data_IF_159182424467
#
_entry.id   IF_159182424467
#
_cell.length_a   1.000
_cell.length_b   1.000
_cell.length_c   1.000
_cell.angle_alpha   90.00
_cell.angle_beta   90.00
_cell.angle_gamma   90.00
#
_symmetry.space_group_name_H-M   'P 1'
#
loop_
_entity.id
_entity.type
_entity.pdbx_description
1 polymer ?
#
# COMPACT_ATOMS: atom_id res chain seq x y z
N UNK A 1 -4.74 30.99 8.82
CA UNK A 1 -4.45 29.69 9.31
C UNK A 1 -4.12 28.76 8.61
N UNK A 2 -2.94 28.15 7.95
CA UNK A 2 -2.98 27.06 7.59
C UNK A 2 -3.28 25.79 7.73
N UNK A 3 -4.66 24.72 7.81
CA UNK A 3 -4.98 23.51 8.46
C UNK A 3 -4.45 22.73 7.41
N UNK A 4 -2.77 22.31 7.92
CA UNK A 4 -2.23 21.59 7.20
C UNK A 4 -2.96 20.04 7.03
N UNK A 5 -4.70 20.14 7.06
CA UNK A 5 -4.58 18.87 6.64
C UNK A 5 -3.82 17.89 6.17
N UNK A 6 -3.37 17.15 6.79
CA UNK A 6 -2.12 15.92 6.70
C UNK A 6 -2.88 14.84 5.35
N UNK A 7 -2.94 15.58 4.47
CA UNK A 7 -3.98 14.89 3.20
C UNK A 7 -3.01 13.55 2.71
N UNK A 8 -3.05 12.16 3.80
CA UNK A 8 -2.49 11.54 3.33
C UNK A 8 -3.02 10.84 1.93
N UNK A 9 -2.24 11.01 0.80
CA UNK A 9 -2.47 11.13 -0.40
C UNK A 9 -2.18 9.27 -1.15
N UNK A 10 -3.44 8.87 -1.23
CA UNK A 10 -2.86 7.59 -2.02
C UNK A 10 -2.24 7.53 -3.40
N UNK A 11 -1.04 6.80 -3.79
CA UNK A 11 -0.61 6.60 -4.76
C UNK A 11 -1.08 5.54 -5.54
N UNK A 12 -0.61 5.74 -7.17
CA UNK A 12 -0.73 4.11 -7.66
C UNK A 12 0.63 3.89 -8.38
N UNK A 13 0.90 2.93 -8.10
CA UNK A 13 1.94 2.48 -8.85
C UNK A 13 1.84 0.75 -9.29
N UNK A 14 2.40 0.86 -10.75
CA UNK A 14 2.96 -0.97 -11.37
C UNK A 14 4.29 -1.73 -10.54
N UNK A 15 3.73 -2.66 -10.32
CA UNK A 15 5.16 -3.66 -9.61
C UNK A 15 6.02 -3.79 -11.11
N UNK A 16 7.12 -4.77 -11.08
CA UNK A 16 8.09 -4.67 -11.81
C UNK A 16 7.46 -5.80 -12.79
N UNK A 17 6.27 -6.69 -12.14
CA UNK A 17 5.57 -7.70 -13.11
C UNK A 17 4.40 -7.24 -13.65
N UNK A 18 3.77 -6.12 -13.45
CA UNK A 18 2.74 -4.96 -13.86
C UNK A 18 1.32 -5.47 -12.97
N UNK A 19 1.60 -6.38 -11.87
CA UNK A 19 0.24 -5.82 -10.85
C UNK A 19 0.62 -4.67 -10.32
N UNK A 20 -0.93 -4.11 -10.11
CA UNK A 20 -1.30 -2.93 -9.66
C UNK A 20 -0.78 -2.75 -8.13
N UNK A 21 -0.58 -1.43 -7.75
CA UNK A 21 -0.15 -1.19 -6.70
C UNK A 21 -0.39 -0.31 -5.75
N UNK A 22 -1.16 0.06 -4.65
CA UNK A 22 -1.51 0.98 -3.99
C UNK A 22 -1.00 1.62 -2.80
N UNK A 23 -0.01 2.87 -3.56
CA UNK A 23 1.64 3.17 -2.06
C UNK A 23 0.55 3.87 -0.97
N UNK A 24 0.90 4.09 0.20
CA UNK A 24 -0.14 5.00 1.27
C UNK A 24 0.81 4.66 2.56
N UNK A 25 1.01 5.86 2.91
CA UNK A 25 1.53 6.11 3.99
C UNK A 25 3.55 5.63 4.19
N UNK A 26 4.06 5.58 2.66
CA UNK A 26 5.42 4.83 2.59
C UNK A 26 5.25 3.40 2.04
N UNK A 27 4.22 2.68 1.92
CA UNK A 27 4.18 1.39 2.34
C UNK A 27 3.31 0.63 0.74
N UNK A 28 3.55 -0.22 0.20
CA UNK A 28 2.96 -0.75 -0.44
C UNK A 28 2.04 -1.48 -0.78
N UNK A 29 0.97 -2.01 -1.15
CA UNK A 29 -0.05 -2.65 -1.10
C UNK A 29 -0.86 -3.18 -2.17
N UNK A 30 -1.09 -4.41 -2.69
CA UNK A 30 -1.70 -5.34 -3.90
C UNK A 30 -3.17 -5.69 -3.27
N UNK A 31 -3.83 -5.20 -4.42
CA UNK A 31 -5.52 -5.19 -4.47
C UNK A 31 -5.80 -6.88 -3.82
N UNK A 32 -6.29 -7.40 -3.05
CA UNK A 32 -6.47 -9.13 -3.05
C UNK A 32 -8.54 -9.28 -3.86
N UNK A 33 -9.08 -8.24 -2.71
CA UNK A 33 -10.68 -7.81 -3.50
C UNK A 33 -11.65 -6.82 -4.03
N UNK A 34 -12.42 -6.85 -4.66
CA UNK A 34 -13.52 -5.88 -4.48
C UNK A 34 -14.67 -6.25 -4.10
N UNK A 35 -14.95 -6.21 -3.36
CA UNK A 35 -16.60 -5.93 -2.66
C UNK A 35 -17.40 -5.19 -1.73
N UNK A 36 -18.52 -4.94 -1.99
CA UNK A 36 -19.40 -3.80 -1.51
C UNK A 36 -18.87 -2.12 -1.55
N UNK A 37 -18.21 -2.17 -2.83
CA UNK A 37 -18.01 -1.02 -3.13
C UNK A 37 -16.60 -0.27 -2.53
N UNK A 38 -16.00 -1.68 -1.76
CA UNK A 38 -14.57 -1.74 -1.41
C UNK A 38 -13.39 -2.06 -1.68
N UNK A 39 -12.47 -1.54 -1.75
CA UNK A 39 -10.90 -2.45 -2.07
C UNK A 39 -10.66 -2.92 -1.31
N UNK A 40 -10.33 -4.22 -1.13
CA UNK A 40 -9.51 -4.89 0.15
C UNK A 40 -7.78 -4.85 -0.18
N UNK A 41 -7.24 -4.32 0.40
CA UNK A 41 -5.88 -4.12 0.12
C UNK A 41 -4.66 -4.90 1.07
N UNK A 42 -3.99 -5.42 0.75
CA UNK A 42 -3.13 -6.52 1.21
C UNK A 42 -1.65 -6.02 1.41
N UNK A 43 -0.37 -4.86 2.37
CA UNK A 43 0.65 -5.54 2.27
C UNK A 43 1.48 -6.59 1.32
N UNK A 44 2.13 -5.89 0.46
CA UNK A 44 2.99 -6.63 -0.02
C UNK A 44 4.14 -7.16 0.63
N UNK A 45 4.79 -6.55 1.57
CA UNK A 45 5.92 -6.78 1.82
C UNK A 45 5.75 -8.04 2.98
N UNK A 46 6.85 -9.35 3.29
CA UNK A 46 7.35 -10.17 3.89
C UNK A 46 7.58 -9.88 5.57
N UNK A 47 7.57 -10.52 6.20
CA UNK A 47 8.38 -10.02 7.73
C UNK A 47 9.63 -10.30 8.01
N UNK A 48 10.54 -9.72 8.31
CA UNK A 48 11.60 -9.74 8.63
C UNK A 48 12.21 -11.48 9.40
N UNK A 49 12.99 -12.11 8.27
CA UNK A 49 13.50 -13.39 9.19
C UNK A 49 12.20 -14.49 8.79
N UNK A 50 11.48 -14.17 8.10
CA UNK A 50 10.37 -15.12 7.58
C UNK A 50 9.87 -14.92 6.15
N UNK A 51 9.43 -15.82 5.51
CA UNK A 51 9.11 -16.01 4.41
C UNK A 51 7.68 -15.91 4.45
N UNK A 52 6.78 -15.36 5.51
CA UNK A 52 5.64 -14.91 5.68
C UNK A 52 5.26 -13.83 5.35
N UNK A 53 3.76 -13.21 4.66
CA UNK A 53 3.71 -12.10 4.22
C UNK A 53 3.25 -11.28 5.39
N UNK A 54 3.63 -9.71 5.17
CA UNK A 54 2.79 -8.87 6.49
C UNK A 54 1.52 -9.46 6.59
N UNK A 55 1.03 -8.83 7.34
CA UNK A 55 -0.65 -9.18 8.00
C UNK A 55 -0.98 -7.59 7.63
N UNK A 56 -0.43 -6.64 7.66
CA UNK A 56 -1.35 -5.57 7.33
C UNK A 56 -1.77 -5.12 6.11
N UNK A 57 -3.75 -4.56 6.35
CA UNK A 57 -4.37 -4.60 5.25
C UNK A 57 -5.10 -2.93 5.37
N UNK A 58 -5.11 -2.75 4.08
CA UNK A 58 -5.90 -1.17 3.88
C UNK A 58 -7.04 -1.24 3.15
N UNK A 59 -8.52 -0.95 3.52
CA UNK A 59 -9.22 -0.60 2.94
C UNK A 59 -9.95 0.61 2.68
N UNK A 60 -9.94 1.05 1.26
CA UNK A 60 -10.33 1.72 0.04
C UNK A 60 -11.92 1.78 -0.24
N UNK A 61 -12.24 2.93 -0.26
CA UNK A 61 -13.50 3.01 -1.53
C UNK A 61 -13.20 3.19 -2.85
N UNK A 62 -14.02 2.55 -3.55
CA UNK A 62 -14.49 3.35 -5.10
C UNK A 62 -13.61 4.47 -5.41
N UNK A 63 -13.86 5.41 -4.45
CA UNK A 63 -13.13 6.91 -4.59
C UNK A 63 -11.60 6.75 -4.60
N UNK A 64 -10.79 5.43 -3.54
CA UNK A 64 -9.44 5.36 -3.15
C UNK A 64 -9.90 6.07 -2.00
N UNK A 65 -10.22 6.89 -1.15
CA UNK A 65 -10.28 7.11 0.40
C UNK A 65 -10.03 6.28 0.65
N UNK A 66 -9.59 6.21 2.11
CA UNK A 66 -8.54 5.32 3.05
C UNK A 66 -9.87 5.08 3.89
N UNK A 67 -10.87 3.56 4.16
CA UNK A 67 -11.23 4.11 5.36
C UNK A 67 -10.65 3.19 6.61
N UNK A 68 -9.67 2.23 6.61
CA UNK A 68 -9.20 1.88 7.62
C UNK A 68 -7.79 1.08 7.16
N UNK A 69 -7.16 1.13 8.34
CA UNK A 69 -5.50 0.24 8.08
C UNK A 69 -5.10 -0.66 9.18
N UNK A 70 -5.86 -1.68 8.96
CA UNK A 70 -5.40 -2.67 10.17
C UNK A 70 -4.64 -3.96 10.16
N UNK A 71 -4.17 -4.36 11.27
CA UNK A 71 -2.87 -4.90 11.18
C UNK A 71 -1.55 -4.04 11.11
N UNK A 72 -1.27 -4.36 12.02
CA UNK A 72 0.69 -3.24 12.30
C UNK A 72 1.42 -3.84 11.65
N UNK A 73 2.07 -3.19 11.10
CA UNK A 73 3.29 -3.49 10.35
C UNK A 73 4.06 -4.34 10.84
N UNK A 74 4.43 -5.65 10.90
CA UNK A 74 6.05 -5.87 11.38
C UNK A 74 7.52 -6.09 10.76
N UNK A 75 7.24 -5.00 9.61
CA UNK A 75 8.37 -4.40 8.89
C UNK A 75 9.03 -3.54 8.90
N UNK A 76 10.06 -3.06 8.72
CA UNK A 76 10.40 -1.63 8.14
C UNK A 76 9.88 -1.02 7.31
N UNK A 77 9.72 0.70 7.03
CA UNK A 77 8.85 1.34 5.56
C UNK A 77 10.16 0.70 4.87
N UNK A 78 9.50 0.50 3.67
CA UNK A 78 10.20 0.02 2.44
C UNK A 78 10.86 1.26 1.59
N UNK A 79 12.24 0.77 0.96
CA UNK A 79 12.33 1.77 0.10
C UNK A 79 12.18 1.70 -1.23
N UNK A 80 11.48 2.30 -2.00
CA UNK A 80 11.00 2.42 -3.60
C UNK A 80 11.52 3.28 -4.31
N UNK A 81 11.98 3.07 -5.72
CA UNK A 81 12.27 3.83 -6.90
C UNK A 81 11.45 3.66 -7.66
N UNK A 82 10.63 5.24 -8.09
CA UNK A 82 9.21 5.22 -9.18
C UNK A 82 10.12 5.44 -10.73
N UNK A 83 10.20 4.38 -11.64
CA UNK A 83 10.38 4.36 -12.75
C UNK A 83 9.58 3.99 -14.12
N UNK A 84 9.08 4.95 -14.58
CA UNK A 84 7.82 4.96 -15.47
C UNK A 84 6.71 4.32 -15.02
N UNK A 85 6.13 4.83 -13.97
CA UNK A 85 4.92 4.30 -13.07
C UNK A 85 5.29 2.69 -12.25
N UNK A 86 6.30 2.55 -12.81
CA UNK A 86 6.81 0.93 -12.01
C UNK A 86 7.45 1.41 -10.48
N UNK A 87 6.85 0.78 -9.53
CA UNK A 87 7.61 0.67 -8.37
C UNK A 87 8.67 -0.64 -8.50
N UNK A 88 9.97 -0.04 -8.26
CA UNK A 88 10.95 -0.91 -7.80
C UNK A 88 12.00 -0.88 -6.26
N UNK A 89 11.31 -2.09 -5.83
CA UNK A 89 12.04 -2.22 -4.32
C UNK A 89 13.80 -1.83 -4.79
N UNK A 90 14.20 -1.28 -3.58
CA UNK A 90 15.60 -0.99 -2.64
C UNK A 90 15.85 -1.79 -2.01
N UNK A 91 16.79 -2.76 -2.08
CA UNK A 91 17.07 -3.49 -0.63
C UNK A 91 18.13 -2.22 0.53
#
# INVERSE_FOLDING_TARGET
MKITCLHFSVEFALSQRGGRLLIFNGYSYSMQKFKNDNFYWRCTMVQPGTAKRCTAKLFTTLDYKVIDDVGGHCHKKPKFTKRNDTIVRIY
#
